data_IF_874395757374
#
_entry.id   IF_874395757374
#
_cell.length_a   1.000
_cell.length_b   1.000
_cell.length_c   1.000
_cell.angle_alpha   90.00
_cell.angle_beta   90.00
_cell.angle_gamma   90.00
#
_symmetry.space_group_name_H-M   'P 1'
#
loop_
_entity.id
_entity.type
_entity.pdbx_description
1 polymer ?
#
# COMPACT_ATOMS: atom_id res chain seq x y z
N UNK A 1 -23.49 1.50 23.07
CA UNK A 1 -23.04 2.20 23.70
C UNK A 1 -23.71 3.84 23.59
N UNK A 2 -24.68 4.31 24.21
CA UNK A 2 -25.37 5.69 23.78
C UNK A 2 -24.11 7.42 23.82
N UNK A 3 -23.11 6.69 23.89
CA UNK A 3 -22.15 7.45 23.79
C UNK A 3 -21.70 8.71 22.17
N UNK A 4 -21.90 9.51 22.36
CA UNK A 4 -21.26 10.81 21.27
C UNK A 4 -19.65 10.48 21.20
N UNK A 5 -19.53 10.33 20.16
CA UNK A 5 -18.18 9.90 20.05
C UNK A 5 -17.79 11.02 18.58
N UNK A 6 -16.23 11.79 19.01
CA UNK A 6 -15.93 12.82 18.94
C UNK A 6 -14.39 12.97 18.22
N UNK A 7 -14.33 13.06 16.70
CA UNK A 7 -12.86 12.34 16.21
C UNK A 7 -12.08 14.07 16.45
N UNK A 8 -10.83 14.17 17.20
CA UNK A 8 -10.04 14.81 17.60
C UNK A 8 -8.83 14.93 16.23
N UNK A 9 -8.35 15.73 15.81
CA UNK A 9 -7.54 16.03 15.28
C UNK A 9 -5.76 15.95 15.87
N UNK A 10 -4.54 15.60 16.03
CA UNK A 10 -3.47 15.71 16.59
C UNK A 10 -3.35 16.75 16.90
N UNK A 11 -2.86 16.51 18.83
CA UNK A 11 -2.53 18.15 19.48
C UNK A 11 -1.46 18.44 19.21
N UNK A 12 -1.51 19.70 19.38
CA UNK A 12 -0.35 20.83 18.44
C UNK A 12 0.98 20.17 18.88
N UNK A 13 1.69 20.18 17.91
CA UNK A 13 3.02 20.03 17.68
C UNK A 13 3.99 20.83 19.06
N UNK A 14 3.59 21.86 19.03
CA UNK A 14 4.64 22.26 20.10
C UNK A 14 4.26 22.09 21.73
N UNK A 15 3.36 21.54 21.71
CA UNK A 15 2.88 20.88 23.34
C UNK A 15 3.43 19.43 23.14
N UNK A 16 3.28 18.87 22.24
CA UNK A 16 4.78 17.67 22.39
C UNK A 16 6.32 17.96 22.16
N UNK A 17 6.18 18.71 22.02
CA UNK A 17 7.97 19.41 21.42
C UNK A 17 8.35 19.67 23.14
N UNK A 18 7.52 20.44 23.55
CA UNK A 18 7.71 20.94 25.41
C UNK A 18 7.44 19.80 26.34
N UNK A 19 6.91 18.86 26.14
CA UNK A 19 6.20 18.05 27.64
C UNK A 19 6.47 16.30 26.95
N UNK A 20 7.15 16.25 25.94
CA UNK A 20 7.24 14.66 25.48
C UNK A 20 5.83 14.42 24.98
N UNK A 21 5.98 12.96 24.38
CA UNK A 21 4.78 11.83 24.19
C UNK A 21 4.35 11.58 25.54
N UNK A 22 3.51 11.91 25.87
CA UNK A 22 2.66 11.57 27.39
C UNK A 22 1.10 10.88 27.00
N UNK A 23 0.56 9.68 27.04
CA UNK A 23 -0.42 9.44 26.86
C UNK A 23 -1.63 10.50 27.41
N UNK A 24 -1.44 10.91 29.14
CA UNK A 24 -2.12 11.68 30.13
C UNK A 24 -2.14 12.92 29.29
N UNK A 25 -0.99 13.81 28.44
CA UNK A 25 -1.02 14.64 27.40
C UNK A 25 -2.17 14.83 26.48
N UNK A 26 -2.18 13.68 25.59
CA UNK A 26 -3.07 13.33 24.61
C UNK A 26 -4.33 13.55 24.85
N UNK A 27 -4.36 12.70 25.95
CA UNK A 27 -5.96 12.78 26.31
C UNK A 27 -6.66 14.05 27.00
N UNK A 28 -5.79 14.89 28.00
CA UNK A 28 -6.08 16.21 27.74
C UNK A 28 -5.89 17.02 26.66
N UNK A 29 -5.13 16.95 26.10
CA UNK A 29 -5.48 17.81 24.44
C UNK A 29 -6.63 17.41 23.89
N UNK A 30 -6.76 16.41 23.82
CA UNK A 30 -8.21 15.81 23.19
C UNK A 30 -9.57 16.16 23.91
N UNK A 31 -9.40 16.20 25.19
CA UNK A 31 -10.86 16.71 26.18
C UNK A 31 -10.62 18.23 26.09
N UNK A 32 -9.24 18.54 26.02
CA UNK A 32 -9.81 20.65 25.79
C UNK A 32 -10.33 20.81 24.57
N UNK A 33 -10.02 20.45 23.37
CA UNK A 33 -10.35 20.54 21.96
C UNK A 33 -11.18 20.24 21.42
N UNK A 34 -12.16 19.39 22.28
CA UNK A 34 -14.08 18.99 22.34
C UNK A 34 -14.22 20.57 23.41
N UNK A 35 -14.08 20.56 24.40
CA UNK A 35 -14.90 21.64 24.93
C UNK A 35 -14.55 22.88 24.71
N UNK A 36 -13.19 23.54 23.69
CA UNK A 36 -13.34 24.67 23.36
C UNK A 36 -14.03 24.67 22.01
N UNK A 37 -14.61 23.63 21.61
CA UNK A 37 -15.45 23.58 20.30
C UNK A 37 -14.80 23.83 19.11
N UNK A 38 -13.17 23.22 18.87
CA UNK A 38 -12.49 22.97 17.98
C UNK A 38 -12.49 21.65 17.48
N UNK A 39 -12.63 20.66 18.23
CA UNK A 39 -13.08 19.35 17.96
C UNK A 39 -14.83 19.25 17.45
N UNK A 40 -15.03 18.69 16.55
CA UNK A 40 -16.48 18.63 16.16
C UNK A 40 -16.92 17.59 15.08
N UNK A 41 -15.76 16.83 14.90
CA UNK A 41 -15.73 15.66 13.46
C UNK A 41 -16.43 15.04 14.12
N UNK A 42 -17.66 14.19 13.22
CA UNK A 42 -18.12 12.76 13.62
C UNK A 42 -16.98 11.75 13.02
N UNK A 43 -16.81 10.81 13.77
CA UNK A 43 -15.89 9.40 12.83
C UNK A 43 -16.02 9.15 11.80
N UNK A 44 -15.15 8.49 11.11
CA UNK A 44 -15.38 7.61 10.21
C UNK A 44 -16.60 6.45 10.72
N UNK A 45 -17.44 5.70 9.90
CA UNK A 45 -17.62 4.67 10.62
C UNK A 45 -17.18 3.23 10.52
N UNK A 46 -16.34 3.34 9.33
CA UNK A 46 -15.73 2.18 9.39
C UNK A 46 -16.38 0.70 8.66
N UNK A 47 -17.83 0.46 8.73
CA UNK A 47 -18.91 -0.61 8.23
C UNK A 47 -19.47 -0.31 6.48
N UNK A 48 -18.84 0.70 5.51
CA UNK A 48 -19.22 0.96 4.83
C UNK A 48 -18.55 0.70 3.32
N UNK A 49 -19.10 0.67 2.06
CA UNK A 49 -18.32 0.77 1.08
C UNK A 49 -16.70 1.44 1.26
N UNK A 50 -16.55 2.30 1.26
CA UNK A 50 -15.16 2.87 1.64
C UNK A 50 -14.11 2.00 2.56
N UNK A 51 -14.68 1.37 3.57
CA UNK A 51 -13.62 0.81 4.39
C UNK A 51 -13.31 -0.69 3.51
N UNK A 52 -14.26 -1.19 2.84
CA UNK A 52 -13.87 -2.08 1.66
C UNK A 52 -12.65 -1.54 0.89
N UNK A 53 -12.65 -0.80 0.48
CA UNK A 53 -12.06 0.14 -0.53
C UNK A 53 -10.52 0.24 0.33
N UNK A 54 -10.51 0.71 1.47
CA UNK A 54 -9.56 0.92 2.02
C UNK A 54 -8.82 -0.47 2.68
N UNK A 55 -9.40 -1.35 2.80
CA UNK A 55 -8.85 -2.68 3.49
C UNK A 55 -8.26 -3.28 2.19
N UNK A 56 -8.29 -3.25 0.78
CA UNK A 56 -8.13 -3.99 -0.81
C UNK A 56 -7.07 -2.86 -0.69
N UNK A 57 -6.88 -1.84 -0.66
CA UNK A 57 -5.73 -0.83 -0.81
C UNK A 57 -4.54 -1.06 -0.25
N UNK A 58 -4.57 -1.30 0.48
CA UNK A 58 -4.03 -1.29 2.02
C UNK A 58 -3.19 -2.76 1.78
N UNK A 59 -3.83 -3.98 1.14
CA UNK A 59 -3.34 -5.00 1.20
C UNK A 59 -2.30 -5.14 -0.48
N UNK A 60 -2.94 -4.20 -1.13
CA UNK A 60 -2.72 -3.69 -2.85
C UNK A 60 -1.27 -3.36 -2.55
N UNK A 61 -1.37 -2.24 -1.44
CA UNK A 61 0.12 -1.19 -1.42
C UNK A 61 1.39 -1.81 -1.00
N UNK A 62 0.68 -2.85 0.20
CA UNK A 62 2.02 -3.79 0.43
C UNK A 62 2.12 -4.94 -0.18
N UNK A 63 1.43 -5.23 -1.07
CA UNK A 63 1.73 -6.24 -2.18
C UNK A 63 2.52 -5.36 -3.22
N UNK A 64 2.30 -3.79 -3.48
CA UNK A 64 3.36 -3.11 -4.54
C UNK A 64 4.81 -2.66 -4.11
N UNK A 65 4.93 -2.45 -2.77
CA UNK A 65 5.86 -2.39 -2.47
C UNK A 65 6.81 -3.70 -1.88
N UNK A 66 6.60 -5.30 -1.41
CA UNK A 66 6.74 -6.46 -1.16
C UNK A 66 7.78 -6.54 -3.15
N UNK A 67 6.79 -6.45 -3.97
CA UNK A 67 7.14 -6.81 -5.33
C UNK A 67 8.26 -5.75 -5.68
N UNK A 68 7.97 -4.68 -5.53
CA UNK A 68 9.07 -3.50 -5.42
C UNK A 68 10.47 -4.02 -4.78
N UNK A 69 10.83 -4.23 -3.78
CA UNK A 69 11.63 -4.87 -3.22
C UNK A 69 12.26 -6.20 -3.58
N UNK A 70 11.39 -7.25 -3.98
CA UNK A 70 11.72 -8.36 -4.41
C UNK A 70 12.99 -8.29 -5.90
N UNK A 71 12.04 -7.10 -6.58
CA UNK A 71 12.55 -6.86 -7.72
C UNK A 71 14.13 -5.82 -7.80
N UNK A 72 14.25 -5.22 -6.69
CA UNK A 72 15.36 -4.40 -6.57
C UNK A 72 16.54 -5.52 -5.85
N UNK A 73 16.18 -6.89 -5.05
CA UNK A 73 16.90 -7.50 -4.73
C UNK A 73 17.53 -8.34 -6.02
N UNK A 74 16.57 -8.70 -7.04
CA UNK A 74 16.46 -10.04 -7.75
C UNK A 74 17.88 -9.16 -8.97
N UNK A 75 17.16 -7.81 -9.22
CA UNK A 75 18.18 -7.24 -9.91
C UNK A 75 19.70 -7.18 -9.54
N UNK A 76 20.06 -6.86 -8.43
CA UNK A 76 21.45 -7.17 -7.68
C UNK A 76 21.68 -8.07 -7.49
N UNK A 77 21.53 -9.21 -7.79
CA UNK A 77 21.47 -10.31 -7.34
C UNK A 77 22.32 -11.11 -8.95
N UNK A 78 21.22 -10.22 -10.05
CA UNK A 78 21.62 -10.64 -11.47
C UNK A 78 23.15 -9.88 -11.42
N UNK A 79 23.41 -8.72 -11.29
CA UNK A 79 24.75 -7.74 -11.03
C UNK A 79 25.69 -8.68 -10.64
N UNK A 80 25.55 -8.86 -9.30
CA UNK A 80 26.67 -9.81 -8.82
C UNK A 80 26.94 -11.10 -9.40
N UNK A 81 25.80 -12.08 -10.24
CA UNK A 81 25.83 -13.38 -10.47
C UNK A 81 26.99 -13.63 -11.76
N UNK A 82 27.56 -14.75 -11.15
CA UNK A 82 28.58 -15.45 -12.39
C UNK A 82 28.63 -15.06 -13.37
N UNK A 83 30.33 -14.65 -14.55
CA UNK A 83 29.82 -14.35 -15.99
C UNK A 83 28.64 -14.88 -16.73
N UNK A 84 29.19 -16.34 -16.40
CA UNK A 84 28.15 -17.40 -17.74
C UNK A 84 26.49 -17.15 -17.44
N UNK A 85 26.54 -17.02 -15.83
CA UNK A 85 25.66 -16.66 -15.98
C UNK A 85 24.62 -15.48 -16.16
N UNK A 86 25.00 -14.23 -15.69
CA UNK A 86 24.68 -12.95 -16.04
C UNK A 86 24.61 -12.56 -17.91
N UNK A 87 25.31 -13.36 -18.42
CA UNK A 87 25.43 -13.27 -20.19
C UNK A 87 23.80 -14.07 -20.02
N UNK A 88 23.77 -15.11 -19.88
CA UNK A 88 22.54 -15.68 -20.11
C UNK A 88 21.26 -14.62 -20.06
N UNK A 89 21.46 -13.98 -18.82
CA UNK A 89 19.77 -13.24 -18.08
C UNK A 89 20.31 -11.85 -19.08
N UNK A 90 21.14 -11.50 -19.17
CA UNK A 90 21.19 -10.10 -20.09
C UNK A 90 21.06 -10.42 -21.20
N UNK A 91 20.77 -11.45 -22.62
CA UNK A 91 19.96 -11.50 -23.46
C UNK A 91 18.85 -12.21 -23.46
N UNK A 92 18.31 -11.66 -22.18
CA UNK A 92 16.47 -11.83 -22.43
C UNK A 92 15.99 -10.60 -22.31
N UNK A 93 15.25 -10.35 -23.48
CA UNK A 93 14.70 -9.07 -23.48
C UNK A 93 13.57 -8.98 -22.83
N UNK A 94 12.80 -7.98 -21.83
CA UNK A 94 11.43 -7.87 -21.17
C UNK A 94 11.25 -8.09 -20.32
N UNK A 95 11.24 -7.85 -19.43
CA UNK A 95 10.82 -7.74 -17.85
C UNK A 95 10.10 -8.83 -16.87
N UNK A 96 9.27 -9.28 -17.95
CA UNK A 96 8.25 -10.50 -17.83
C UNK A 96 8.65 -11.70 -18.10
N UNK A 97 9.43 -11.71 -19.23
CA UNK A 97 10.06 -12.67 -19.60
C UNK A 97 10.87 -12.90 -19.36
N UNK A 98 12.36 -12.39 -18.43
CA UNK A 98 13.05 -12.83 -17.49
C UNK A 98 13.08 -13.17 -16.06
N UNK A 99 11.91 -12.34 -15.22
CA UNK A 99 11.63 -13.39 -14.08
C UNK A 99 10.74 -14.39 -14.39
N UNK A 100 10.18 -14.73 -15.53
CA UNK A 100 9.74 -16.33 -15.84
C UNK A 100 10.47 -17.05 -15.69
N UNK A 101 11.68 -16.52 -16.69
CA UNK A 101 12.99 -17.84 -17.08
C UNK A 101 13.32 -17.76 -15.26
N UNK A 102 13.51 -17.03 -14.89
CA UNK A 102 14.09 -17.04 -13.66
C UNK A 102 13.05 -18.10 -13.08
N UNK A 103 11.80 -17.71 -12.46
CA UNK A 103 11.17 -18.46 -11.90
C UNK A 103 11.41 -19.85 -12.54
N UNK A 104 11.77 -20.17 -13.56
CA UNK A 104 11.40 -21.81 -14.37
C UNK A 104 13.03 -22.51 -13.73
N UNK A 105 13.99 -21.90 -13.29
CA UNK A 105 15.13 -22.24 -12.64
C UNK A 105 15.26 -23.54 -11.70
N UNK A 106 16.40 -24.55 -11.87
CA UNK A 106 16.32 -25.83 -11.54
C UNK A 106 17.72 -25.95 -10.83
N UNK A 107 17.43 -25.16 -9.88
CA UNK A 107 19.34 -25.20 -8.90
C UNK A 107 19.76 -26.62 -8.69
N UNK A 108 19.19 -27.82 -8.48
CA UNK A 108 19.68 -28.70 -7.45
C UNK A 108 19.94 -28.47 -5.95
N UNK A 109 21.29 -29.45 -5.70
CA UNK A 109 21.79 -29.05 -4.84
C UNK A 109 22.55 -28.21 -4.81
N UNK A 110 22.20 -27.37 -3.30
CA UNK A 110 23.13 -25.99 -3.23
C UNK A 110 24.53 -26.70 -3.34
N UNK A 111 25.59 -26.91 -4.56
CA UNK A 111 26.65 -27.10 -4.19
C UNK A 111 27.87 -26.00 -4.57
N UNK A 112 27.33 -24.97 -5.21
CA UNK A 112 28.25 -24.13 -5.92
C UNK A 112 27.76 -23.01 -5.50
N UNK A 113 28.49 -21.39 -6.02
CA UNK A 113 27.45 -20.05 -6.40
C UNK A 113 27.13 -19.98 -6.77
N UNK A 114 26.78 -20.58 -8.43
CA UNK A 114 26.15 -20.62 -9.37
C UNK A 114 24.71 -21.45 -8.83
N UNK A 115 24.60 -22.92 -8.15
CA UNK A 115 23.39 -23.39 -8.36
C UNK A 115 22.63 -22.35 -6.61
N UNK A 116 23.93 -21.65 -5.48
CA UNK A 116 22.52 -20.81 -4.51
C UNK A 116 22.88 -19.25 -5.28
N UNK A 117 22.91 -19.10 -6.03
CA UNK A 117 22.65 -18.07 -6.81
C UNK A 117 21.25 -18.26 -7.41
N UNK A 118 21.21 -19.15 -8.51
CA UNK A 118 19.82 -19.40 -8.64
C UNK A 118 18.83 -20.08 -7.89
N UNK A 119 19.12 -20.49 -6.71
CA UNK A 119 17.89 -20.93 -5.82
C UNK A 119 17.55 -19.76 -5.48
N UNK A 120 18.28 -18.31 -5.02
CA UNK A 120 17.85 -17.36 -4.28
C UNK A 120 17.04 -16.54 -5.61
N UNK A 121 17.57 -16.46 -7.18
CA UNK A 121 16.94 -15.56 -7.78
C UNK A 121 15.27 -16.49 -7.96
N UNK A 122 15.42 -17.59 -7.95
CA UNK A 122 14.17 -18.48 -8.77
C UNK A 122 13.09 -17.48 -7.37
N UNK A 123 13.39 -17.78 -6.29
CA UNK A 123 12.68 -17.49 -4.99
C UNK A 123 12.32 -16.03 -5.02
N UNK A 124 13.12 -15.05 -5.10
CA UNK A 124 12.37 -13.99 -5.26
C UNK A 124 11.70 -13.76 -7.14
N UNK A 125 11.97 -14.80 -7.84
CA UNK A 125 11.34 -14.22 -9.41
C UNK A 125 9.92 -14.74 -8.80
N UNK A 126 9.41 -15.77 -8.35
CA UNK A 126 8.31 -16.64 -7.85
C UNK A 126 7.23 -15.77 -6.88
N UNK A 127 8.29 -15.26 -6.33
CA UNK A 127 7.41 -14.15 -5.19
C UNK A 127 6.79 -12.93 -6.04
N UNK A 128 7.82 -12.64 -6.69
CA UNK A 128 7.08 -11.12 -7.69
C UNK A 128 6.31 -11.77 -8.25
N UNK A 129 6.34 -12.76 -9.48
CA UNK A 129 4.99 -13.20 -9.81
C UNK A 129 3.48 -13.55 -9.26
N UNK A 130 3.97 -13.94 -7.80
CA UNK A 130 2.69 -14.00 -6.91
C UNK A 130 2.38 -12.72 -6.43
N UNK A 131 3.40 -11.80 -5.97
CA UNK A 131 2.90 -10.50 -5.76
C UNK A 131 1.78 -9.73 -7.13
N UNK A 132 2.62 -10.08 -8.71
CA UNK A 132 2.26 -9.42 -9.12
C UNK A 132 0.45 -9.29 -9.62
N UNK A 133 0.17 -11.29 -9.11
CA UNK A 133 -0.99 -11.55 -9.58
C UNK A 133 -2.09 -11.48 -8.68
N UNK A 134 -1.54 -11.08 -7.64
CA UNK A 134 -2.61 -10.70 -5.96
C UNK A 134 -2.66 -8.83 -6.43
N UNK A 135 -1.84 -8.24 -7.03
CA UNK A 135 -2.19 -6.65 -7.62
C UNK A 135 -2.87 -6.51 -8.33
N UNK A 136 -3.13 -7.41 -9.62
CA UNK A 136 -4.05 -7.99 -10.77
C UNK A 136 -5.65 -8.08 -10.21
N UNK A 137 -5.67 -8.63 -9.23
CA UNK A 137 -6.66 -8.97 -8.77
C UNK A 137 -7.16 -7.95 -7.49
N UNK A 138 -6.50 -7.17 -7.05
CA UNK A 138 -6.78 -5.90 -6.20
C UNK A 138 -7.51 -5.04 -6.62
N UNK A 139 -6.42 -4.58 -7.80
CA UNK A 139 -6.40 -3.59 -8.82
C UNK A 139 -8.18 -3.60 -9.62
N UNK A 140 -8.45 -4.87 -10.09
CA UNK A 140 -10.08 -5.24 -10.06
C UNK A 140 -10.90 -4.93 -9.71
N UNK A 141 -10.80 -5.27 -8.55
CA UNK A 141 -11.88 -5.59 -7.32
C UNK A 141 -11.95 -4.26 -6.87
N UNK A 142 -10.79 -2.82 -6.88
CA UNK A 142 -10.87 -1.77 -6.03
C UNK A 142 -11.60 -0.86 -7.54
N UNK A 143 -11.35 -1.49 -8.95
CA UNK A 143 -12.15 -0.66 -9.99
C UNK A 143 -13.28 -0.65 -9.98
N UNK A 144 -13.77 -1.79 -9.87
CA UNK A 144 -14.71 -2.23 -9.85
C UNK A 144 -16.40 -1.70 -8.43
N UNK A 145 -15.27 -1.34 -7.09
CA UNK A 145 -16.12 -1.09 -6.16
C UNK A 145 -15.88 0.72 -6.10
N UNK A 146 -15.24 1.48 -7.11
CA UNK A 146 -14.64 2.66 -6.79
C UNK A 146 -15.92 3.23 -7.85
N UNK A 147 -15.90 2.42 -9.14
CA UNK A 147 -16.35 2.89 -10.38
C UNK A 147 -18.64 2.67 -9.41
N UNK A 148 -18.31 2.11 -8.96
CA UNK A 148 -20.08 1.69 -7.89
C UNK A 148 -20.51 2.53 -6.93
N UNK A 149 -18.67 3.26 -6.50
CA UNK A 149 -18.84 4.66 -5.02
C UNK A 149 -19.19 5.74 -5.93
N UNK A 150 -18.46 5.93 -7.13
CA UNK A 150 -18.13 7.32 -7.57
C UNK A 150 -18.18 7.52 -8.51
N UNK A 151 -18.97 7.33 -9.85
CA UNK A 151 -18.97 7.18 -10.97
C UNK A 151 -18.87 8.57 -11.33
N UNK A 152 -19.06 9.80 -11.15
CA UNK A 152 -18.48 10.77 -11.77
C UNK A 152 -17.26 11.04 -11.65
N UNK A 153 -16.50 11.03 -10.69
CA UNK A 153 -15.21 11.00 -10.41
C UNK A 153 -14.51 9.91 -11.52
N UNK A 154 -14.65 8.78 -11.53
CA UNK A 154 -13.75 7.81 -13.17
C UNK A 154 -14.26 8.42 -14.17
N UNK A 155 -15.54 8.89 -14.31
CA UNK A 155 -15.70 9.81 -15.62
C UNK A 155 -14.75 10.79 -16.21
N UNK A 156 -14.32 11.30 -14.91
CA UNK A 156 -13.23 12.95 -15.07
C UNK A 156 -12.00 12.31 -15.49
N UNK A 157 -11.87 13.18 -16.60
CA UNK A 157 -10.33 12.91 -17.52
C UNK A 157 -9.32 12.96 -16.46
N UNK A 158 -7.83 12.63 -16.99
CA UNK A 158 -6.84 12.31 -15.77
C UNK A 158 -6.91 11.62 -14.40
N UNK A 159 -7.94 11.07 -13.53
CA UNK A 159 -8.06 10.83 -12.41
C UNK A 159 -8.24 9.05 -13.07
N UNK A 160 -7.25 8.30 -12.02
CA UNK A 160 -7.15 7.21 -12.15
C UNK A 160 -7.89 6.52 -10.68
N UNK A 161 -8.43 4.62 -11.07
CA UNK A 161 -8.95 4.06 -10.12
C UNK A 161 -8.46 4.44 -8.37
N UNK A 162 -7.09 4.73 -8.25
CA UNK A 162 -6.04 4.45 -7.47
C UNK A 162 -6.24 5.97 -6.44
N UNK A 163 -6.32 6.89 -7.38
CA UNK A 163 -6.56 8.43 -7.20
C UNK A 163 -7.94 8.74 -6.00
N UNK A 164 -9.42 7.83 -7.10
CA UNK A 164 -10.36 8.04 -6.55
C UNK A 164 -10.39 7.20 -4.92
N UNK A 165 -9.53 6.03 -5.13
CA UNK A 165 -9.97 5.43 -4.41
C UNK A 165 -9.24 6.39 -2.91
N UNK A 166 -8.30 6.88 -3.16
CA UNK A 166 -7.74 7.35 -1.98
C UNK A 166 -8.51 8.66 -1.60
N UNK A 167 -9.39 9.31 -2.72
CA UNK A 167 -10.18 10.92 -2.40
C UNK A 167 -11.28 10.25 -1.07
N UNK A 168 -12.12 8.47 -1.67
CA UNK A 168 -13.11 8.26 -1.30
C UNK A 168 -12.86 7.89 0.21
N UNK A 169 -11.54 7.15 0.80
CA UNK A 169 -10.84 6.45 2.01
C UNK A 169 -10.72 7.89 2.18
N UNK A 170 -10.22 9.42 2.44
CA UNK A 170 -10.17 10.82 3.28
C UNK A 170 -11.80 11.11 3.27
N UNK A 171 -12.77 10.74 2.55
CA UNK A 171 -13.80 11.57 2.62
C UNK A 171 -14.97 10.65 3.49
N UNK A 172 -14.76 9.41 3.91
CA UNK A 172 -15.23 8.16 4.10
C UNK A 172 -16.48 8.19 3.41
N UNK A 173 -17.60 7.61 4.08
CA UNK A 173 -18.86 6.65 3.51
C UNK A 173 -19.69 7.98 3.78
N UNK A 174 -19.24 9.38 5.16
CA UNK A 174 -20.81 10.24 5.27
C UNK A 174 -19.94 11.92 4.50
N UNK A 175 -20.24 11.72 3.10
CA UNK A 175 -19.64 13.32 2.76
C UNK A 175 -19.97 14.57 3.64
N UNK A 176 -20.40 14.59 4.56
CA UNK A 176 -21.35 15.74 5.18
C UNK A 176 -19.91 16.14 6.63
N UNK A 177 -19.21 15.01 6.91
CA UNK A 177 -17.95 15.13 7.33
C UNK A 177 -17.15 16.36 6.86
N UNK A 178 -16.79 16.91 5.51
CA UNK A 178 -16.02 17.92 4.96
C UNK A 178 -16.81 19.35 5.33
N UNK A 179 -16.85 19.51 5.94
CA UNK A 179 -17.23 21.36 5.81
C UNK A 179 -16.59 22.33 4.53
N UNK A 180 -15.09 21.98 4.43
CA UNK A 180 -14.64 23.29 3.67
C UNK A 180 -13.38 22.59 3.48
N UNK A 181 -12.62 23.52 2.48
CA UNK A 181 -11.01 23.33 2.48
C UNK A 181 -10.86 24.14 3.60
N UNK A 182 -9.81 23.11 4.46
CA UNK A 182 -8.99 23.42 5.32
C UNK A 182 -7.57 23.68 4.96
#
# INVERSE_FOLDING_TARGET
LGYKVIEVTRPNRQLRYRHGKTDSLDAEGAARSVLNGQAMAKPKTQTGPVEMIRHLKIARDTAVKCRTQAMVTLKTLIINAPVELRGVLDSIKGKIALIRYIAAFRPGKITSTTASAKAAMRALARRWLMLHEEIQMHDKELERLVIVKAPSLMASHGIATMTVAEMLILVGDDPSRIKSEA
#
